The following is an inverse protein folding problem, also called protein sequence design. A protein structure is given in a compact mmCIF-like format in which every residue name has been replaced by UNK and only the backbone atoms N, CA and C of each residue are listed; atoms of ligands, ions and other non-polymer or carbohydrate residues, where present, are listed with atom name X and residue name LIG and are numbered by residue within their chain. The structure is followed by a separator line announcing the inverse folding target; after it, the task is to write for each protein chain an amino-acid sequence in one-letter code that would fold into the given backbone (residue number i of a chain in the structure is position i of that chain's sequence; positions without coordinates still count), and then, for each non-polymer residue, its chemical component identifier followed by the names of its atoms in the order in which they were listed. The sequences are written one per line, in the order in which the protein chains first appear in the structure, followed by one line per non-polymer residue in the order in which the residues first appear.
data_IF_024416265069
#
_entry.id   IF_024416265069
#
_cell.length_a   1.000
_cell.length_b   1.000
_cell.length_c   1.000
_cell.angle_alpha   90.00
_cell.angle_beta   90.00
_cell.angle_gamma   90.00
#
_symmetry.space_group_name_H-M   'P 1'
#
loop_
_entity.id
_entity.type
_entity.pdbx_description
1 polymer ?
#
# COMPACT_ATOMS: atom_id res chain seq x y z
N UNK A 1 -24.27 10.07 -1.61
CA UNK A 1 -24.22 10.26 -2.52
C UNK A 1 -23.11 9.91 -3.06
N UNK A 2 -23.49 8.79 -3.74
CA UNK A 2 -21.88 7.74 -4.31
C UNK A 2 -21.31 7.70 -5.45
N UNK A 3 -22.37 9.06 -6.48
CA UNK A 3 -21.30 9.56 -7.63
C UNK A 3 -20.27 10.79 -7.19
N UNK A 4 -20.23 11.47 -5.90
CA UNK A 4 -19.40 12.56 -5.18
C UNK A 4 -18.58 11.58 -4.61
N UNK A 5 -19.12 10.31 -4.00
CA UNK A 5 -18.06 9.57 -3.37
C UNK A 5 -17.11 8.73 -4.23
N UNK A 6 -17.47 8.45 -5.69
CA UNK A 6 -16.30 7.94 -6.54
C UNK A 6 -15.58 9.10 -7.08
N UNK A 7 -15.99 9.99 -7.74
CA UNK A 7 -14.94 11.25 -8.10
C UNK A 7 -14.68 11.55 -6.99
N UNK A 8 -14.55 11.70 -5.14
CA UNK A 8 -13.61 11.76 -3.83
C UNK A 8 -12.22 10.85 -4.32
N UNK A 9 -12.98 9.70 -4.73
CA UNK A 9 -11.71 8.79 -4.65
C UNK A 9 -10.97 8.67 -5.86
N UNK A 10 -11.11 9.02 -6.90
CA UNK A 10 -10.38 9.11 -7.82
C UNK A 10 -9.18 10.25 -7.80
N UNK A 11 -9.98 12.07 -7.25
CA UNK A 11 -9.30 12.97 -6.99
C UNK A 11 -8.53 12.34 -5.95
N UNK A 12 -8.75 11.71 -4.52
CA UNK A 12 -7.22 11.32 -3.79
C UNK A 12 -6.60 10.94 -4.25
N UNK A 13 -6.91 9.22 -5.13
CA UNK A 13 -5.93 9.21 -5.61
C UNK A 13 -4.93 9.54 -6.36
N UNK A 14 -5.10 10.56 -7.39
CA UNK A 14 -4.29 11.20 -8.19
C UNK A 14 -3.52 12.02 -7.46
N UNK A 15 -3.62 13.11 -6.14
CA UNK A 15 -3.41 13.42 -5.30
C UNK A 15 -2.32 12.57 -4.62
N UNK A 16 -2.56 11.56 -3.74
CA UNK A 16 -1.33 10.62 -3.75
C UNK A 16 -0.53 10.14 -3.96
N UNK A 17 -0.89 9.47 -5.57
CA UNK A 17 0.46 9.16 -6.39
C UNK A 17 1.03 10.04 -7.16
N UNK A 18 0.59 11.79 -7.36
CA UNK A 18 1.02 12.85 -6.92
C UNK A 18 2.21 12.88 -6.12
N UNK A 19 1.82 13.39 -4.49
CA UNK A 19 2.82 13.20 -3.89
C UNK A 19 3.64 12.71 -3.28
N UNK A 20 3.26 11.24 -3.35
CA UNK A 20 3.88 10.09 -2.91
C UNK A 20 5.31 9.64 -4.26
N UNK A 21 4.64 9.82 -5.61
CA UNK A 21 5.69 10.07 -6.41
C UNK A 21 6.86 10.98 -6.33
N UNK A 22 6.41 12.33 -6.17
CA UNK A 22 7.38 13.40 -5.69
C UNK A 22 8.12 13.19 -4.74
N UNK A 23 8.21 12.92 -3.36
CA UNK A 23 8.45 12.49 -2.38
C UNK A 23 9.45 10.81 -2.06
N UNK A 24 8.94 10.17 -3.31
CA UNK A 24 9.45 9.06 -3.76
C UNK A 24 10.68 9.40 -4.77
N UNK A 25 10.60 10.34 -5.65
CA UNK A 25 11.68 11.16 -6.26
C UNK A 25 12.53 11.92 -5.52
N UNK A 26 11.81 12.65 -4.59
CA UNK A 26 13.08 12.94 -3.64
C UNK A 26 13.86 11.93 -2.61
N UNK A 27 13.42 11.45 -2.08
CA UNK A 27 13.89 10.48 -1.46
C UNK A 27 15.48 9.44 -2.67
N UNK A 28 14.82 9.22 -3.65
CA UNK A 28 15.89 8.40 -4.22
C UNK A 28 16.98 9.51 -4.47
N UNK A 29 16.35 11.04 -5.44
CA UNK A 29 17.95 11.82 -5.48
C UNK A 29 18.67 12.24 -3.95
N UNK A 30 18.08 12.28 -3.07
CA UNK A 30 18.73 13.09 -2.00
C UNK A 30 19.20 11.44 -0.55
N UNK A 31 18.99 10.55 -1.11
CA UNK A 31 19.50 9.58 -0.36
C UNK A 31 20.55 9.34 0.49
N UNK A 32 21.65 9.97 -0.42
CA UNK A 32 22.88 10.35 0.11
C UNK A 32 23.69 10.83 1.15
N UNK A 33 22.87 11.87 0.76
CA UNK A 33 22.76 13.01 1.45
C UNK A 33 22.32 12.90 3.04
N UNK A 34 21.03 12.49 2.77
CA UNK A 34 20.13 12.27 3.85
C UNK A 34 20.73 11.06 5.04
N UNK A 35 21.02 9.98 4.55
CA UNK A 35 21.72 8.55 4.82
C UNK A 35 23.23 9.13 5.88
N UNK A 36 23.55 10.25 5.30
CA UNK A 36 25.10 10.77 5.93
C UNK A 36 24.77 11.49 7.13
N UNK A 37 23.45 12.31 7.45
CA UNK A 37 23.26 12.88 8.67
C UNK A 37 23.27 11.87 9.83
N UNK A 38 22.44 10.52 9.67
CA UNK A 38 22.61 9.21 10.50
C UNK A 38 23.51 8.04 10.88
N UNK A 39 24.53 8.61 9.64
CA UNK A 39 25.08 6.68 9.03
C UNK A 39 26.41 7.44 8.89
N UNK A 40 27.44 7.48 9.73
CA UNK A 40 29.15 7.73 9.21
C UNK A 40 30.04 6.90 8.53
N UNK A 41 28.99 5.72 8.31
CA UNK A 41 30.18 4.55 7.92
C UNK A 41 29.91 4.72 6.35
N UNK A 42 30.76 5.00 5.18
CA UNK A 42 30.24 5.11 3.88
C UNK A 42 29.76 3.76 3.29
N UNK A 43 30.32 2.41 3.46
CA UNK A 43 29.48 1.22 3.08
C UNK A 43 28.37 1.35 3.62
N UNK A 44 27.71 1.31 4.60
CA UNK A 44 26.67 1.27 5.14
C UNK A 44 25.66 2.29 4.68
N UNK A 45 26.34 3.43 3.92
CA UNK A 45 25.57 4.63 3.42
C UNK A 45 25.33 3.82 1.98
N UNK A 46 26.30 3.86 1.17
CA UNK A 46 25.69 3.21 0.05
C UNK A 46 24.99 1.67 -0.09
N UNK A 47 25.27 0.80 0.79
CA UNK A 47 24.14 -0.05 0.51
C UNK A 47 22.53 0.53 0.98
N UNK A 48 22.18 1.54 1.99
CA UNK A 48 21.20 2.26 2.30
C UNK A 48 20.64 3.05 1.32
N UNK A 49 21.25 3.56 0.26
CA UNK A 49 20.92 4.10 -1.10
C UNK A 49 20.68 2.77 -1.86
N UNK A 50 21.21 2.08 -1.90
CA UNK A 50 20.95 0.75 -2.84
C UNK A 50 19.41 0.06 -2.85
N UNK A 51 19.09 0.25 -1.02
CA UNK A 51 17.67 -0.51 -0.67
C UNK A 51 16.67 0.81 -0.93
N UNK A 52 17.11 1.62 -0.72
CA UNK A 52 16.03 3.19 -1.02
C UNK A 52 15.87 3.13 -2.37
N UNK A 53 16.94 3.42 -3.30
CA UNK A 53 16.83 2.97 -4.56
C UNK A 53 15.55 1.61 -5.34
N UNK A 54 15.83 0.94 -4.55
CA UNK A 54 14.91 -0.12 -5.49
C UNK A 54 13.80 -0.27 -4.77
N UNK A 55 13.29 0.03 -3.45
CA UNK A 55 12.10 0.12 -2.94
C UNK A 55 11.09 1.42 -3.28
N UNK A 56 12.03 2.60 -3.76
CA UNK A 56 11.19 3.95 -3.71
C UNK A 56 10.07 3.81 -4.95
N UNK A 57 9.90 3.01 -5.95
CA UNK A 57 9.31 2.98 -6.80
C UNK A 57 8.03 1.83 -6.46
N UNK A 58 8.29 1.13 -5.69
CA UNK A 58 6.99 0.38 -5.20
C UNK A 58 6.24 0.95 -3.99
N UNK A 59 6.47 2.18 -3.55
CA UNK A 59 5.81 2.99 -2.49
C UNK A 59 4.26 3.57 -3.29
N UNK A 60 4.45 3.55 -4.70
CA UNK A 60 3.30 3.78 -5.60
C UNK A 60 2.01 2.79 -5.72
N UNK A 61 2.70 1.56 -5.28
CA UNK A 61 1.87 0.96 -4.98
C UNK A 61 1.35 0.70 -4.34
N UNK A 62 2.01 0.55 -3.09
CA UNK A 62 1.49 0.94 -1.69
C UNK A 62 0.24 2.06 -1.62
N UNK A 63 0.70 3.38 -2.20
CA UNK A 63 -0.26 4.45 -2.08
C UNK A 63 -1.68 4.14 -2.23
N UNK A 64 -1.76 3.63 -3.66
CA UNK A 64 -2.96 2.85 -4.34
C UNK A 64 -3.75 1.79 -3.29
N UNK A 65 -3.27 0.98 -2.65
CA UNK A 65 -3.69 -0.12 -1.99
C UNK A 65 -3.98 0.83 -0.49
N UNK A 66 -3.56 1.96 0.10
CA UNK A 66 -4.18 2.68 1.02
C UNK A 66 -5.02 3.45 0.68
N UNK A 67 -5.19 4.47 -0.26
CA UNK A 67 -6.44 4.98 -0.69
C UNK A 67 -7.32 4.20 -0.81
N UNK A 68 -7.37 2.46 -1.67
CA UNK A 68 -8.49 2.33 -1.98
C UNK A 68 -8.89 2.14 -0.86
N UNK A 69 -8.11 1.09 0.25
CA UNK A 69 -8.21 0.98 2.04
C UNK A 69 -9.23 1.81 2.46
N UNK A 70 -8.94 3.15 2.27
CA UNK A 70 -9.43 4.10 3.01
C UNK A 70 -10.78 4.60 2.73
N UNK A 71 -10.91 4.72 1.05
CA UNK A 71 -12.61 4.71 0.30
C UNK A 71 -13.43 3.60 0.88
N UNK A 72 -12.61 2.48 1.05
CA UNK A 72 -14.35 1.27 1.77
C UNK A 72 -13.98 1.66 2.81
N UNK A 73 -13.26 1.57 4.00
CA UNK A 73 -13.74 2.25 5.06
C UNK A 73 -14.43 3.40 5.47
N UNK A 74 -14.32 4.30 4.59
CA UNK A 74 -15.07 5.39 4.76
C UNK A 74 -16.71 5.27 4.05
N UNK A 75 -16.65 4.15 3.74
CA UNK A 75 -18.13 3.65 3.06
C UNK A 75 -18.83 2.90 4.02
N UNK A 76 -18.56 2.67 5.40
CA UNK A 76 -18.87 2.00 6.43
C UNK A 76 -18.46 0.70 6.27
N UNK A 77 -18.12 0.23 5.48
CA UNK A 77 -17.17 -1.12 5.23
C UNK A 77 -15.52 -1.38 5.75
N UNK A 78 -15.55 -1.78 7.54
CA UNK A 78 -14.19 -1.72 7.81
C UNK A 78 -13.74 -3.13 7.78
N UNK A 79 -14.17 -3.66 8.03
CA UNK A 79 -14.28 -5.73 8.09
C UNK A 79 -13.37 -5.95 7.06
N UNK A 80 -13.97 -5.90 5.99
CA UNK A 80 -13.59 -6.60 4.22
C UNK A 80 -12.22 -5.91 3.76
N UNK A 81 -11.87 -4.63 4.20
CA UNK A 81 -10.53 -3.99 3.87
C UNK A 81 -9.59 -4.95 5.29
N UNK A 82 -10.01 -4.70 6.30
CA UNK A 82 -9.23 -5.00 7.22
C UNK A 82 -8.67 -6.42 7.03
N UNK A 83 -9.67 -7.47 6.81
CA UNK A 83 -9.16 -8.99 6.11
C UNK A 83 -8.22 -9.14 5.10
N UNK A 84 -8.30 -7.92 3.85
CA UNK A 84 -7.22 -8.08 2.67
C UNK A 84 -6.17 -7.25 3.04
N UNK A 85 -6.25 -6.88 3.70
CA UNK A 85 -4.48 -6.33 4.49
C UNK A 85 -4.31 -6.90 5.53
N UNK A 86 -5.05 -7.72 6.13
CA UNK A 86 -3.91 -9.01 6.96
C UNK A 86 -3.63 -10.18 6.10
N UNK A 87 -4.59 -10.91 5.31
CA UNK A 87 -4.17 -11.54 4.58
C UNK A 87 -2.79 -11.31 3.34
N UNK A 88 -3.10 -9.91 2.71
CA UNK A 88 -2.06 -10.06 1.77
C UNK A 88 -0.68 -9.44 2.38
N UNK A 89 -0.85 -7.96 3.44
CA UNK A 89 0.55 -7.93 3.94
C UNK A 89 1.35 -8.93 5.03
N UNK A 90 0.29 -8.91 6.27
CA UNK A 90 0.70 -9.56 7.41
C UNK A 90 1.06 -11.47 7.15
N UNK A 91 -0.20 -12.14 6.67
CA UNK A 91 -0.25 -12.79 6.22
C UNK A 91 1.40 -13.84 5.32
N UNK A 92 0.86 -12.98 4.50
CA UNK A 92 1.77 -13.61 3.55
C UNK A 92 3.26 -13.09 3.50
N UNK A 93 3.97 -11.85 4.20
CA UNK A 93 5.20 -11.41 4.87
C UNK A 93 5.52 -12.62 5.85
N UNK A 94 4.65 -13.18 6.78
CA UNK A 94 5.20 -14.31 8.04
C UNK A 94 5.38 -15.52 7.09
N UNK A 95 4.84 -16.05 5.92
CA UNK A 95 5.26 -17.18 5.38
C UNK A 95 6.14 -16.77 4.47
N UNK A 96 6.30 -16.12 4.11
CA UNK A 96 7.44 -15.26 2.96
C UNK A 96 8.75 -15.57 3.97
N UNK A 97 8.99 -14.45 5.15
CA UNK A 97 10.10 -14.84 6.01
C UNK A 97 10.25 -16.25 6.46
N UNK A 98 9.07 -17.23 6.83
CA UNK A 98 9.36 -18.42 7.10
C UNK A 98 10.13 -19.59 6.12
N UNK A 99 9.61 -19.13 4.86
CA UNK A 99 9.69 -20.42 4.14
C UNK A 99 10.98 -19.69 2.75
N UNK A 100 10.42 -18.31 2.33
CA UNK A 100 11.80 -18.07 1.24
C UNK A 100 13.03 -17.67 1.98
N UNK A 101 13.06 -16.97 2.98
CA UNK A 101 14.27 -16.61 3.77
C UNK A 101 15.15 -17.36 3.72
N UNK A 102 14.71 -18.34 5.00
CA UNK A 102 15.59 -19.45 4.95
C UNK A 102 16.33 -19.93 3.91
N UNK A 103 15.63 -20.08 2.59
CA UNK A 103 15.82 -20.78 1.63
C UNK A 103 17.28 -19.88 0.45
N UNK A 104 17.37 -18.68 1.20
CA UNK A 104 17.82 -17.52 0.61
C UNK A 104 18.19 -16.84 1.63
N UNK A 105 19.45 -16.82 2.33
CA UNK A 105 19.83 -15.92 3.25
C UNK A 105 21.05 -14.61 2.86
N UNK A 106 19.76 -13.82 2.06
CA UNK A 106 20.19 -12.91 1.00
C UNK A 106 19.24 -11.53 1.73
N UNK A 107 19.65 -10.26 2.01
CA UNK A 107 19.35 -9.39 2.39
C UNK A 107 18.08 -8.99 1.62
N UNK A 108 18.84 -8.44 -0.02
CA UNK A 108 17.52 -8.47 -0.53
C UNK A 108 16.77 -9.52 -0.95
N UNK A 109 16.33 -10.69 -0.79
CA UNK A 109 15.03 -12.04 -0.70
C UNK A 109 14.62 -10.92 0.32
N UNK A 110 14.77 -10.63 1.54
CA UNK A 110 13.89 -9.87 2.72
C UNK A 110 13.26 -8.55 2.14
N UNK A 111 14.10 -8.13 1.54
CA UNK A 111 13.98 -6.56 1.22
C UNK A 111 12.34 -6.93 -0.61
N UNK A 112 12.66 -8.22 -0.83
CA UNK A 112 11.44 -8.28 -2.53
C UNK A 112 10.19 -9.01 -1.46
N UNK A 113 10.38 -9.18 -0.08
CA UNK A 113 9.28 -9.05 0.26
C UNK A 113 7.95 -8.19 0.32
N UNK A 114 8.70 -6.63 0.45
CA UNK A 114 7.75 -5.52 0.43
C UNK A 114 7.20 -5.47 -0.94
N UNK A 115 7.76 -5.29 -1.93
CA UNK A 115 7.50 -5.22 -3.39
C UNK A 115 6.43 -5.73 -3.91
N UNK A 116 6.66 -7.28 -3.38
CA UNK A 116 6.00 -9.01 -3.57
C UNK A 116 4.43 -8.17 -3.30
N UNK A 117 4.56 -8.29 -1.55
CA UNK A 117 3.53 -8.25 -0.93
C UNK A 117 2.57 -7.07 -1.52
N UNK A 118 3.16 -5.76 -1.70
CA UNK A 118 2.37 -4.23 -1.66
C UNK A 118 1.53 -4.37 -3.47
N UNK A 119 2.21 -5.74 -4.41
CA UNK A 119 1.81 -5.87 -5.37
C UNK A 119 0.74 -6.59 -4.95
N UNK A 120 0.94 -7.61 -4.45
CA UNK A 120 0.00 -8.99 -4.37
C UNK A 120 -1.36 -8.21 -3.83
N UNK A 121 -1.51 -7.29 -2.39
CA UNK A 121 -2.36 -6.46 -2.05
C UNK A 121 -3.12 -5.69 -2.94
N UNK A 122 -1.96 -4.74 -3.35
CA UNK A 122 -2.63 -3.66 -4.44
C UNK A 122 -3.82 -4.26 -5.38
N UNK A 123 -2.92 -5.97 -6.07
CA UNK A 123 -4.29 -6.85 -6.99
C UNK A 123 -5.39 -7.33 -6.06
N UNK A 124 -5.16 -7.40 -4.96
CA UNK A 124 -6.73 -7.79 -4.47
C UNK A 124 -7.65 -6.74 -4.12
N UNK A 125 -7.00 -5.51 -3.65
CA UNK A 125 -7.80 -4.52 -3.35
C UNK A 125 -8.52 -4.05 -4.88
N UNK A 126 -7.74 -4.10 -5.86
CA UNK A 126 -8.49 -3.67 -6.95
C UNK A 126 -9.77 -4.61 -7.86
N UNK A 127 -8.87 -5.97 -7.21
CA UNK A 127 -9.55 -7.14 -8.14
C UNK A 127 -11.06 -6.68 -6.55
N UNK A 128 -10.77 -6.56 -5.50
CA UNK A 128 -12.40 -6.35 -4.55
C UNK A 128 -13.05 -5.23 -4.87
N UNK A 129 -12.43 -4.24 -5.59
CA UNK A 129 -13.31 -2.74 -5.95
C UNK A 129 -13.37 -3.18 -7.26
N UNK A 130 -13.31 -3.60 -8.46
CA UNK A 130 -13.93 -4.23 -9.81
C UNK A 130 -14.66 -5.46 -9.20
N UNK A 131 -14.87 -6.30 -8.76
CA UNK A 131 -15.60 -7.20 -8.81
C UNK A 131 -16.66 -7.46 -7.20
N UNK A 132 -16.19 -6.75 -6.16
CA UNK A 132 -16.42 -6.98 -4.74
C UNK A 132 -18.01 -5.67 -5.21
N UNK A 133 -18.81 -6.01 -4.97
CA UNK A 133 -20.32 -5.33 -4.94
C UNK A 133 -20.42 -3.80 -3.57
N UNK A 134 -19.17 -3.65 -3.07
CA UNK A 134 -19.24 -2.83 -2.17
C UNK A 134 -19.90 -1.34 -2.14
N UNK A 135 -20.32 -1.03 -3.22
CA UNK A 135 -21.15 0.09 -2.62
C UNK A 135 -22.44 -0.25 -3.20
N UNK A 136 -22.40 -1.05 -4.10
CA UNK A 136 -24.14 -1.97 -3.34
C UNK A 136 -24.60 -2.37 -1.88
N UNK A 137 -23.39 -2.74 -1.31
CA UNK A 137 -23.73 -3.05 0.30
C UNK A 137 -23.95 -1.78 0.89
N UNK A 138 -23.11 -1.09 0.70
CA UNK A 138 -23.03 0.85 1.09
C UNK A 138 -24.18 1.19 0.99
N UNK A 139 -24.76 1.17 -0.34
CA UNK A 139 -26.11 1.53 -0.60
C UNK A 139 -27.49 0.76 -0.22
N UNK A 140 -27.48 -0.58 0.26
CA UNK A 140 -28.24 -1.71 1.16
C UNK A 140 -28.43 -1.17 2.92
N UNK A 141 -27.02 -0.73 3.19
CA UNK A 141 -27.11 -0.90 4.70
C UNK A 141 -27.10 0.87 4.74
N UNK A 142 -27.03 2.35 4.10
CA UNK A 142 -27.64 3.29 4.00
C UNK A 142 -29.11 3.47 3.88
N UNK A 143 -29.98 2.55 3.23
CA UNK A 143 -31.09 2.57 2.69
C UNK A 143 -32.36 2.10 4.08
N UNK A 144 -31.31 0.68 4.72
CA UNK A 144 -31.70 0.28 6.07
C UNK A 144 -32.12 0.72 7.25
N UNK A 145 -30.67 2.01 7.06
CA UNK A 145 -30.50 3.27 8.40
C UNK A 145 -31.87 4.38 8.02
N UNK A 146 -32.26 4.47 6.92
CA UNK A 146 -33.15 5.27 6.50
C UNK A 146 -34.30 4.93 7.03
N UNK A 147 -34.98 3.61 7.31
CA UNK A 147 -35.72 3.32 7.08
C UNK A 147 -36.36 2.26 8.83
N UNK A 148 -35.01 3.15 9.39
CA UNK A 148 -35.07 2.96 10.94
C UNK A 148 -34.88 4.06 11.44
N UNK A 149 -35.37 5.18 10.86
CA UNK A 149 -35.40 6.47 11.50
C UNK A 149 -37.00 6.99 11.24
#
# INVERSE_FOLDING_TARGET
NYKRMRQGYHTSLVITVFLVGSLSLFLVVFVEPLARIFIDDPAVTDYTAKMVHFIAPFYLFYSVVDNTSGAIRGSGESFRPMLLTILGTCVFRVVWLLVVVPMHHTVETMLLVYPVTWILTAALFVAYHHFGHWLTHAEEKAARLEVQL
#
